data_IF_992585982166
#
_entry.id   IF_992585982166
#
_cell.length_a   1.000
_cell.length_b   1.000
_cell.length_c   1.000
_cell.angle_alpha   90.00
_cell.angle_beta   90.00
_cell.angle_gamma   90.00
#
_symmetry.space_group_name_H-M   'P 1'
#
loop_
_entity.id
_entity.type
_entity.pdbx_description
1 polymer ?
#
# COMPACT_ATOMS: atom_id res chain seq x y z
N UNK A 1 -15.16 29.07 34.08
CA UNK A 1 -16.02 28.81 32.68
C UNK A 1 -14.97 28.64 31.92
N UNK A 2 -15.53 27.10 31.67
CA UNK A 2 -14.49 26.56 30.28
C UNK A 2 -15.19 26.88 29.16
N UNK A 3 -14.25 27.19 27.89
CA UNK A 3 -14.79 27.08 26.59
C UNK A 3 -14.46 25.83 26.08
N UNK A 4 -15.53 25.06 25.82
CA UNK A 4 -15.71 23.67 25.04
C UNK A 4 -15.31 24.00 23.21
N UNK A 5 -14.52 23.87 22.96
CA UNK A 5 -14.02 23.80 21.75
C UNK A 5 -14.62 23.11 20.97
N UNK A 6 -15.85 23.41 20.39
CA UNK A 6 -16.33 22.67 19.61
C UNK A 6 -15.59 22.03 18.40
N UNK A 7 -15.52 20.17 18.41
CA UNK A 7 -15.57 19.60 17.90
C UNK A 7 -16.52 19.49 15.87
N UNK A 8 -15.78 20.34 15.25
CA UNK A 8 -16.80 20.25 14.25
C UNK A 8 -16.72 18.68 13.43
N UNK A 9 -18.04 18.52 14.11
CA UNK A 9 -17.89 16.87 13.42
C UNK A 9 -17.67 16.94 11.56
N UNK A 10 -16.74 15.85 11.19
CA UNK A 10 -15.91 15.89 10.03
C UNK A 10 -17.36 14.84 9.67
N UNK A 11 -17.45 15.77 8.11
CA UNK A 11 -18.85 14.93 7.30
C UNK A 11 -17.59 13.94 6.60
N UNK A 12 -17.98 12.53 6.61
CA UNK A 12 -17.58 11.57 5.65
C UNK A 12 -17.79 11.61 4.07
N UNK A 13 -17.98 13.04 3.63
CA UNK A 13 -18.35 12.87 2.61
C UNK A 13 -16.57 13.92 2.20
N UNK A 14 -16.11 12.17 1.45
CA UNK A 14 -15.30 12.47 1.08
C UNK A 14 -14.87 13.61 -0.45
N UNK A 15 -14.01 14.33 -0.60
CA UNK A 15 -13.66 14.98 -1.78
C UNK A 15 -12.87 14.49 -2.54
N UNK A 16 -13.61 14.59 -4.06
CA UNK A 16 -13.03 13.78 -5.18
C UNK A 16 -11.44 13.65 -5.38
N UNK A 17 -10.81 14.70 -4.97
CA UNK A 17 -9.13 15.28 -4.69
C UNK A 17 -8.48 14.08 -3.67
N UNK A 18 -9.07 13.59 -2.62
CA UNK A 18 -8.20 13.19 -2.04
C UNK A 18 -8.46 12.05 -1.95
N UNK A 19 -9.42 10.77 -2.83
CA UNK A 19 -9.02 8.97 -3.22
C UNK A 19 -7.69 8.73 -2.85
N UNK A 20 -6.69 9.51 -3.63
CA UNK A 20 -5.32 9.09 -3.81
C UNK A 20 -4.83 8.93 -2.26
N UNK A 21 -5.09 9.80 -1.81
CA UNK A 21 -4.80 10.01 -0.15
C UNK A 21 -5.13 8.80 0.76
N UNK A 22 -6.55 8.17 0.03
CA UNK A 22 -6.76 6.95 1.12
C UNK A 22 -6.14 6.09 0.37
N UNK A 23 -5.93 5.90 -0.63
CA UNK A 23 -5.24 4.47 -1.27
C UNK A 23 -3.96 4.53 -0.76
N UNK A 24 -2.64 5.53 -0.69
CA UNK A 24 -1.21 5.66 0.11
C UNK A 24 -1.68 5.35 1.67
N UNK A 25 -2.83 6.05 2.32
CA UNK A 25 -2.93 5.78 3.45
C UNK A 25 -3.29 4.00 3.96
N UNK A 26 -4.21 3.18 2.78
CA UNK A 26 -4.23 2.14 2.86
C UNK A 26 -3.02 1.00 2.85
N UNK A 27 -2.27 0.97 1.59
CA UNK A 27 -0.61 0.57 1.71
C UNK A 27 0.32 0.52 3.28
N UNK A 28 -0.01 2.00 3.85
CA UNK A 28 0.72 1.81 4.96
C UNK A 28 0.02 1.56 6.24
N UNK A 29 -1.30 1.58 6.11
CA UNK A 29 -2.01 0.93 6.86
C UNK A 29 -1.69 -0.57 7.51
N UNK A 30 -1.62 -1.10 6.31
CA UNK A 30 -1.40 -2.29 6.03
C UNK A 30 0.15 -3.13 6.43
N UNK A 31 1.41 -2.55 6.13
CA UNK A 31 2.23 -2.14 7.01
C UNK A 31 2.38 -2.17 8.63
N UNK A 32 1.44 -1.19 8.67
CA UNK A 32 1.85 -0.82 10.14
C UNK A 32 0.62 -2.02 11.15
N UNK A 33 -0.25 -2.88 10.35
CA UNK A 33 -0.87 -3.66 10.80
C UNK A 33 -0.46 -4.99 10.88
N UNK A 34 0.75 -4.81 10.01
CA UNK A 34 1.37 -6.56 9.78
C UNK A 34 2.34 -6.16 11.13
N UNK A 35 3.28 -5.32 11.39
CA UNK A 35 3.43 -5.23 12.32
C UNK A 35 3.35 -5.19 13.94
N UNK A 36 1.96 -4.36 13.69
CA UNK A 36 1.25 -4.40 15.14
C UNK A 36 0.46 -6.00 15.57
N UNK A 37 0.28 -6.96 14.25
CA UNK A 37 -0.39 -8.10 14.61
C UNK A 37 0.77 -9.23 14.81
N UNK A 38 1.60 -9.13 14.32
CA UNK A 38 2.55 -10.51 13.95
C UNK A 38 4.03 -10.00 14.88
N UNK A 39 4.43 -8.38 15.16
CA UNK A 39 5.64 -8.29 15.83
C UNK A 39 5.23 -8.63 17.68
N UNK A 40 6.98 -8.32 17.80
CA UNK A 40 6.68 -8.59 19.13
C UNK A 40 6.51 -6.82 20.02
N UNK A 41 6.02 -6.88 21.11
CA UNK A 41 6.09 -5.36 22.17
C UNK A 41 6.91 -4.66 22.00
N UNK A 42 8.56 -4.48 21.76
CA UNK A 42 9.74 -3.80 21.37
C UNK A 42 9.39 -3.13 19.73
N UNK A 43 9.15 -4.01 18.53
CA UNK A 43 8.58 -3.64 17.58
C UNK A 43 7.56 -3.10 17.41
N UNK A 44 6.63 -3.35 17.88
CA UNK A 44 5.45 -2.58 18.40
C UNK A 44 5.72 -1.07 18.31
N UNK A 45 6.04 -0.95 19.65
CA UNK A 45 6.23 0.24 20.19
C UNK A 45 7.65 1.06 19.34
N UNK A 46 8.39 0.26 18.60
CA UNK A 46 9.50 1.11 17.63
C UNK A 46 9.33 1.52 16.81
N UNK A 47 8.02 0.44 15.96
CA UNK A 47 7.58 0.99 14.28
C UNK A 47 6.19 1.42 14.45
N UNK A 48 5.09 1.49 15.15
CA UNK A 48 3.63 1.09 15.42
C UNK A 48 3.45 3.09 15.19
N UNK A 49 3.45 3.55 16.57
CA UNK A 49 3.66 4.86 16.70
C UNK A 49 4.22 5.83 15.51
N UNK A 50 5.58 6.35 15.08
CA UNK A 50 5.43 7.30 13.97
C UNK A 50 4.88 7.12 12.99
N UNK A 51 4.16 5.27 12.62
CA UNK A 51 3.43 5.06 11.24
C UNK A 51 2.46 5.76 11.62
N UNK A 52 1.20 5.45 12.58
CA UNK A 52 0.16 6.19 13.35
C UNK A 52 -0.12 7.31 12.99
N UNK A 53 0.81 8.06 13.42
CA UNK A 53 0.85 9.97 13.06
C UNK A 53 1.79 9.93 11.45
N UNK A 54 2.20 9.30 11.14
CA UNK A 54 2.82 9.56 9.39
C UNK A 54 3.94 10.51 9.55
N UNK A 55 4.57 10.63 11.10
CA UNK A 55 6.30 11.24 11.12
C UNK A 55 6.95 10.22 9.86
N UNK A 56 6.80 9.14 10.05
CA UNK A 56 7.09 7.93 9.12
C UNK A 56 6.44 7.47 8.34
N UNK A 57 6.83 6.94 7.32
CA UNK A 57 5.90 6.37 6.17
C UNK A 57 6.81 5.01 6.41
N UNK A 58 5.34 3.93 5.68
CA UNK A 58 5.94 2.53 5.00
C UNK A 58 5.56 1.94 3.67
N UNK A 59 6.45 1.35 3.63
CA UNK A 59 6.28 0.04 1.96
C UNK A 59 6.16 -0.69 2.42
N UNK A 60 5.41 -1.52 1.36
CA UNK A 60 5.11 -3.12 1.25
C UNK A 60 6.08 -4.00 0.35
N UNK A 61 6.76 -4.54 0.16
CA UNK A 61 7.85 -5.53 -0.30
C UNK A 61 7.72 -6.51 -1.11
N UNK A 62 6.74 -6.84 -1.51
CA UNK A 62 6.56 -8.81 -1.98
C UNK A 62 7.05 -8.88 -3.14
N UNK A 63 6.33 -8.26 -4.35
CA UNK A 63 6.71 -8.39 -5.62
C UNK A 63 7.93 -8.11 -6.66
N UNK A 64 8.53 -8.89 -6.95
CA UNK A 64 9.90 -8.87 -7.67
C UNK A 64 9.31 -8.69 -9.46
N UNK A 65 10.66 -8.85 -10.18
CA UNK A 65 10.44 -8.48 -11.51
C UNK A 65 10.09 -9.67 -12.26
N UNK A 66 10.59 -11.28 -11.34
CA UNK A 66 10.01 -12.17 -12.19
C UNK A 66 9.26 -12.77 -11.12
N UNK A 67 8.29 -12.55 -10.08
CA UNK A 67 7.54 -12.86 -9.15
C UNK A 67 6.21 -11.65 -8.48
N UNK A 68 5.18 -11.49 -9.71
CA UNK A 68 4.03 -10.88 -9.06
C UNK A 68 3.17 -11.80 -8.62
N UNK A 69 2.16 -12.31 -9.94
CA UNK A 69 1.12 -13.28 -9.77
C UNK A 69 2.00 -14.68 -8.57
N UNK A 70 2.61 -14.95 -8.99
CA UNK A 70 3.47 -16.05 -8.27
C UNK A 70 4.07 -15.90 -7.26
N UNK A 71 3.69 -15.40 -6.32
CA UNK A 71 4.09 -13.67 -5.31
C UNK A 71 5.57 -15.06 -4.00
N UNK A 72 4.89 -16.96 -4.17
CA UNK A 72 5.19 -17.89 -3.54
C UNK A 72 7.27 -17.69 -3.95
N UNK A 73 7.04 -17.68 -5.37
CA UNK A 73 8.49 -18.15 -6.37
C UNK A 73 9.35 -16.77 -5.85
N UNK A 74 9.11 -15.81 -5.28
CA UNK A 74 10.72 -14.63 -5.04
C UNK A 74 11.66 -15.29 -4.65
N UNK A 75 12.76 -14.45 -5.17
CA UNK A 75 14.34 -14.42 -5.06
C UNK A 75 14.86 -14.06 -4.07
N UNK A 76 14.56 -12.63 -3.46
CA UNK A 76 15.41 -12.03 -2.73
C UNK A 76 15.13 -12.81 -1.38
N UNK A 77 16.63 -12.75 -1.16
CA UNK A 77 17.07 -14.21 -0.33
C UNK A 77 17.72 -13.12 1.08
N UNK A 78 17.63 -13.86 2.40
CA UNK A 78 18.02 -12.91 3.76
C UNK A 78 18.27 -14.27 4.23
N UNK A 79 20.32 -14.21 3.98
CA UNK A 79 20.85 -15.33 4.58
C UNK A 79 21.21 -14.83 6.40
N UNK A 80 20.87 -15.73 7.45
CA UNK A 80 21.53 -15.33 8.78
C UNK A 80 23.14 -15.46 8.78
N UNK A 81 23.72 -14.49 9.31
CA UNK A 81 25.20 -14.73 10.03
C UNK A 81 25.21 -13.63 10.96
N UNK A 82 25.85 -13.93 11.82
CA UNK A 82 25.42 -13.81 13.28
C UNK A 82 24.52 -13.18 13.93
N UNK A 83 24.14 -12.17 14.29
CA UNK A 83 23.06 -11.39 14.97
C UNK A 83 21.92 -10.27 13.27
N UNK A 84 22.61 -10.92 12.69
CA UNK A 84 21.96 -9.85 11.04
C UNK A 84 21.70 -10.78 9.92
N UNK A 85 20.84 -10.21 9.39
CA UNK A 85 20.40 -10.92 7.86
C UNK A 85 21.06 -10.19 6.93
N UNK A 86 22.04 -10.83 6.09
CA UNK A 86 22.28 -10.43 4.86
C UNK A 86 21.27 -10.34 3.68
N UNK A 87 20.64 -9.67 3.03
CA UNK A 87 19.22 -9.17 1.91
C UNK A 87 20.46 -8.91 0.98
N UNK A 88 20.07 -10.19 -0.05
CA UNK A 88 20.01 -9.70 -1.32
C UNK A 88 19.44 -10.25 -2.44
N UNK A 89 19.13 -9.17 -3.15
CA UNK A 89 17.53 -8.87 -4.35
C UNK A 89 17.41 -7.89 -4.77
N UNK A 90 15.86 -7.96 -5.24
CA UNK A 90 15.56 -6.88 -5.78
C UNK A 90 13.67 -7.02 -6.01
N UNK A 91 13.29 -5.50 -5.52
CA UNK A 91 12.10 -5.46 -5.90
C UNK A 91 11.22 -5.16 -6.41
N UNK A 92 10.09 -4.84 -6.92
CA UNK A 92 9.59 -4.19 -8.08
C UNK A 92 8.37 -3.62 -8.29
N UNK A 93 7.76 -1.99 -8.55
CA UNK A 93 6.55 -1.62 -8.37
C UNK A 93 6.03 -1.48 -6.75
N UNK A 94 7.47 -1.05 -6.10
CA UNK A 94 7.32 -0.65 -4.80
C UNK A 94 6.59 0.84 -4.99
N UNK A 95 5.34 0.86 -3.88
CA UNK A 95 5.10 2.20 -3.62
C UNK A 95 4.71 2.67 -2.79
N UNK A 96 5.70 4.18 -2.74
CA UNK A 96 6.31 5.19 -1.62
C UNK A 96 7.62 4.79 -1.44
N UNK A 97 8.24 3.94 -2.38
CA UNK A 97 9.94 3.91 -2.34
C UNK A 97 10.58 4.96 -2.62
N UNK A 98 11.55 5.06 -1.86
CA UNK A 98 12.69 6.34 -2.17
C UNK A 98 12.03 7.59 -1.18
N UNK A 99 10.34 7.30 -0.82
CA UNK A 99 10.12 8.21 0.43
C UNK A 99 9.86 7.88 1.49
N UNK A 100 9.81 6.52 1.49
CA UNK A 100 9.06 5.84 3.14
C UNK A 100 10.16 5.25 3.80
N UNK A 101 10.40 5.33 4.94
CA UNK A 101 11.41 4.95 6.11
C UNK A 101 11.35 3.47 6.29
N UNK A 102 10.37 2.53 5.97
CA UNK A 102 10.08 1.37 6.97
C UNK A 102 9.86 0.82 5.88
N UNK A 103 10.56 0.17 5.25
CA UNK A 103 10.02 -0.98 4.44
C UNK A 103 9.71 -2.76 5.36
N UNK A 104 8.55 -2.78 4.67
CA UNK A 104 8.18 -4.40 5.44
C UNK A 104 8.39 -5.28 4.23
N UNK A 105 9.69 -6.02 4.31
CA UNK A 105 10.39 -6.64 2.90
C UNK A 105 10.08 -8.64 3.55
N UNK A 106 9.47 -8.87 2.38
CA UNK A 106 9.40 -10.96 2.08
C UNK A 106 10.12 -10.97 1.47
N UNK A 107 11.02 -11.59 2.44
CA UNK A 107 12.86 -12.62 1.85
C UNK A 107 12.69 -13.92 2.05
N UNK A 108 13.47 -14.71 1.46
CA UNK A 108 13.70 -15.79 1.55
C UNK A 108 14.66 -15.83 2.54
N UNK A 109 14.48 -16.74 3.69
CA UNK A 109 15.53 -17.28 4.72
C UNK A 109 15.44 -18.79 4.74
N UNK A 110 14.67 -19.16 4.32
CA UNK A 110 14.53 -20.90 3.97
C UNK A 110 14.56 -21.49 2.51
N UNK A 111 14.10 -23.08 2.29
CA UNK A 111 13.82 -23.46 1.40
C UNK A 111 12.99 -23.35 0.41
N UNK A 112 12.75 -23.56 -1.05
CA UNK A 112 11.81 -22.97 -1.78
C UNK A 112 10.57 -23.31 -1.48
N UNK A 113 9.87 -22.30 -2.09
CA UNK A 113 7.90 -22.21 -1.64
C UNK A 113 7.90 -21.53 -0.68
N UNK A 114 6.94 -21.24 -0.23
CA UNK A 114 6.19 -20.55 0.93
C UNK A 114 6.40 -20.20 1.96
N UNK A 115 7.02 -22.03 2.33
CA UNK A 115 7.41 -21.99 4.11
C UNK A 115 8.46 -21.44 4.20
N UNK A 116 9.05 -21.11 2.75
CA UNK A 116 10.90 -20.50 3.31
C UNK A 116 11.27 -18.91 3.35
N UNK A 117 9.93 -18.11 3.34
CA UNK A 117 9.71 -16.93 2.85
C UNK A 117 9.79 -16.35 4.63
N UNK A 118 9.90 -15.47 4.94
CA UNK A 118 10.09 -14.58 6.14
C UNK A 118 9.96 -13.31 6.04
N UNK A 119 9.28 -12.13 7.16
CA UNK A 119 8.86 -10.83 7.03
C UNK A 119 9.85 -9.98 7.89
N UNK A 120 10.27 -9.36 6.69
CA UNK A 120 11.92 -8.11 7.56
C UNK A 120 11.54 -7.13 7.67
N UNK A 121 11.49 -5.84 8.90
CA UNK A 121 11.27 -5.02 8.54
C UNK A 121 12.33 -4.08 8.28
N UNK A 122 13.08 -3.45 6.88
CA UNK A 122 14.19 -2.38 6.57
C UNK A 122 14.04 -1.42 6.87
N UNK A 123 15.06 -0.61 7.65
CA UNK A 123 14.83 0.87 8.02
C UNK A 123 15.59 1.63 6.70
N UNK A 124 14.78 2.81 5.98
CA UNK A 124 15.79 3.34 5.09
C UNK A 124 16.94 4.31 5.44
N UNK A 125 18.25 4.13 5.04
CA UNK A 125 19.30 4.52 5.31
C UNK A 125 19.73 3.02 5.92
N UNK A 126 19.76 2.13 5.79
CA UNK A 126 20.47 1.24 5.89
C UNK A 126 21.33 0.55 4.55
N UNK A 127 23.01 0.31 5.26
CA UNK A 127 23.99 0.03 4.31
C UNK A 127 23.00 -1.02 3.57
N UNK A 128 23.62 -0.58 1.90
CA UNK A 128 22.86 -2.22 0.72
C UNK A 128 21.79 -1.36 0.47
N UNK A 129 20.52 -1.01 1.16
CA UNK A 129 19.57 -0.86 0.64
C UNK A 129 19.73 0.70 -0.53
N UNK A 130 19.61 0.64 -1.87
CA UNK A 130 18.91 1.83 -2.36
C UNK A 130 17.74 1.80 -3.73
N UNK A 131 17.67 2.31 -4.14
CA UNK A 131 16.58 2.37 -4.84
C UNK A 131 16.17 2.38 -6.24
N UNK A 132 15.56 2.20 -7.07
CA UNK A 132 15.76 2.37 -8.84
C UNK A 132 14.61 4.11 -8.84
N UNK A 133 15.54 3.94 -10.25
CA UNK A 133 14.37 5.04 -10.77
C UNK A 133 12.69 5.38 -10.47
N UNK A 134 12.34 6.59 -10.73
CA UNK A 134 10.79 6.67 -10.59
C UNK A 134 10.28 5.84 -11.57
N UNK A 135 9.15 4.90 -11.59
CA UNK A 135 8.40 5.02 -12.91
C UNK A 135 7.29 5.83 -12.95
N UNK A 136 7.54 5.95 -14.62
CA UNK A 136 6.10 6.89 -14.90
C UNK A 136 4.79 5.70 -15.32
N UNK A 137 3.72 5.92 -14.98
CA UNK A 137 2.50 5.54 -14.94
C UNK A 137 1.49 6.07 -15.41
N UNK A 138 0.30 5.27 -16.08
CA UNK A 138 -0.82 6.07 -16.83
C UNK A 138 -1.64 7.13 -15.12
N UNK A 139 -1.45 6.20 -14.36
CA UNK A 139 -2.45 6.75 -12.97
C UNK A 139 -1.60 6.66 -11.86
N UNK A 140 -2.05 6.90 -10.54
CA UNK A 140 -1.68 6.68 -9.59
C UNK A 140 -0.40 7.82 -9.08
N UNK A 141 0.14 8.56 -9.61
CA UNK A 141 1.01 9.86 -9.73
C UNK A 141 1.35 10.37 -8.58
N UNK A 142 0.37 10.44 -7.58
CA UNK A 142 1.16 10.97 -6.29
C UNK A 142 1.82 10.27 -5.68
N UNK A 143 1.99 9.10 -5.96
CA UNK A 143 2.76 8.11 -5.05
C UNK A 143 4.08 7.65 -5.93
N UNK A 144 5.34 7.97 -5.53
CA UNK A 144 6.41 7.37 -5.83
C UNK A 144 6.84 5.66 -6.05
N UNK A 145 6.58 5.34 -7.39
CA UNK A 145 6.96 3.71 -7.57
C UNK A 145 8.23 3.54 -8.27
N UNK A 146 8.91 2.92 -7.39
CA UNK A 146 10.65 2.13 -7.52
C UNK A 146 10.79 0.98 -7.35
N UNK A 147 12.09 0.38 -8.34
CA UNK A 147 12.30 -0.75 -7.69
C UNK A 147 13.16 -0.74 -6.25
N UNK A 148 13.14 -1.32 -5.31
CA UNK A 148 14.01 -1.91 -4.49
C UNK A 148 15.16 -2.39 -4.40
N UNK A 149 16.27 -2.16 -3.83
CA UNK A 149 17.54 -2.75 -4.30
C UNK A 149 18.33 -3.03 -2.78
N UNK A 150 18.61 -4.64 -2.90
CA UNK A 150 19.33 -5.08 -1.80
C UNK A 150 20.44 -5.79 -2.38
N UNK A 151 21.60 -5.29 -1.80
CA UNK A 151 22.88 -5.89 -2.33
C UNK A 151 23.55 -5.66 -0.96
N UNK A 152 24.29 -6.69 -0.11
CA UNK A 152 24.13 -6.96 1.12
C UNK A 152 24.13 -6.02 1.73
N UNK A 153 22.39 -6.03 1.99
CA UNK A 153 21.78 -5.45 3.07
C UNK A 153 22.31 -5.89 4.27
N UNK A 154 23.24 -5.60 5.00
CA UNK A 154 22.82 -6.62 6.48
C UNK A 154 21.89 -5.54 7.37
N UNK A 155 20.41 -5.96 8.15
CA UNK A 155 19.56 -5.94 8.80
C UNK A 155 19.36 -6.72 9.77
N UNK A 156 19.64 -6.33 11.53
CA UNK A 156 19.25 -7.13 12.87
C UNK A 156 18.09 -8.07 12.44
N UNK A 157 18.61 -9.44 13.07
CA UNK A 157 17.36 -10.37 13.20
C UNK A 157 16.46 -9.92 13.96
N UNK A 158 16.63 -9.00 15.17
CA UNK A 158 15.60 -8.60 15.70
C UNK A 158 14.10 -7.97 14.87
N UNK A 159 15.14 -7.15 13.70
CA UNK A 159 13.54 -6.49 12.55
C UNK A 159 12.88 -7.56 12.02
N UNK A 160 12.97 -9.17 12.11
CA UNK A 160 12.14 -9.99 11.86
C UNK A 160 10.78 -10.03 12.70
N UNK A 161 9.76 -9.79 11.91
CA UNK A 161 8.24 -10.14 12.06
C UNK A 161 7.84 -11.64 12.21
N UNK A 162 7.57 -11.92 13.22
CA UNK A 162 7.50 -13.23 13.62
C UNK A 162 8.28 -14.09 13.40
N UNK A 163 8.47 -15.55 13.43
CA UNK A 163 8.83 -16.51 13.24
C UNK A 163 9.44 -16.35 11.64
N UNK A 164 10.90 -17.72 11.46
CA UNK A 164 11.10 -17.65 9.88
C UNK A 164 10.33 -18.69 9.71
N UNK A 165 10.00 -18.31 8.11
CA UNK A 165 8.82 -19.05 7.10
C UNK A 165 7.33 -18.68 7.29
N UNK A 166 6.76 -17.73 8.28
CA UNK A 166 5.75 -17.26 8.57
C UNK A 166 5.63 -15.93 7.75
N UNK A 167 6.41 -15.52 6.74
CA UNK A 167 6.38 -14.18 5.90
C UNK A 167 5.42 -14.36 4.83
N UNK A 168 4.92 -15.30 3.95
CA UNK A 168 3.88 -15.50 3.10
C UNK A 168 2.49 -15.73 3.95
N UNK A 169 2.60 -16.39 5.05
CA UNK A 169 0.84 -16.11 5.91
C UNK A 169 0.50 -15.07 6.15
N UNK A 170 1.71 -13.74 6.73
CA UNK A 170 1.76 -12.41 6.81
C UNK A 170 1.09 -11.59 5.85
N UNK A 171 1.94 -12.28 4.35
CA UNK A 171 1.89 -11.35 2.99
C UNK A 171 0.81 -11.86 3.12
N UNK A 172 -0.29 -12.98 2.88
CA UNK A 172 -1.77 -13.11 2.57
C UNK A 172 -2.30 -12.90 3.51
N UNK A 173 -2.44 -12.81 4.63
CA UNK A 173 -3.41 -12.21 5.85
C UNK A 173 -3.44 -11.11 5.54
N UNK A 174 -2.24 -9.60 4.87
CA UNK A 174 -2.25 -8.51 4.84
C UNK A 174 -3.49 -8.39 3.70
N UNK A 175 -2.57 -9.00 2.54
CA UNK A 175 -3.69 -8.74 1.25
C UNK A 175 -5.05 -9.27 1.21
N UNK A 176 -5.83 -9.97 2.31
CA UNK A 176 -6.90 -9.54 2.08
C UNK A 176 -7.58 -8.71 2.87
N UNK A 177 -6.78 -7.54 3.95
CA UNK A 177 -7.45 -6.18 4.64
C UNK A 177 -7.09 -5.61 2.85
N UNK A 178 -6.20 -5.79 2.95
CA UNK A 178 -5.62 -4.83 1.19
C UNK A 178 -6.71 -4.91 -0.10
N UNK A 179 -7.13 -6.03 -0.18
CA UNK A 179 -8.03 -6.78 -0.64
C UNK A 179 -9.87 -5.33 -0.94
N UNK A 180 -10.06 -5.27 0.44
CA UNK A 180 -11.48 -4.82 0.65
C UNK A 180 -10.43 -3.01 0.47
N UNK A 181 -9.75 -2.88 0.88
CA UNK A 181 -9.09 -1.30 1.16
C UNK A 181 -9.30 -1.30 -0.89
N UNK A 182 -8.43 -1.95 -1.73
CA UNK A 182 -8.15 -1.34 -3.23
C UNK A 182 -10.08 -1.54 -3.39
N UNK A 183 -11.12 -2.24 -3.21
CA UNK A 183 -12.66 -2.22 -4.09
C UNK A 183 -12.75 -1.03 -3.13
N UNK A 184 -12.52 -0.45 -1.82
CA UNK A 184 -13.37 0.79 -0.99
C UNK A 184 -12.58 1.99 -1.67
N UNK A 185 -11.44 1.47 -2.39
CA UNK A 185 -10.76 3.24 -3.26
C UNK A 185 -11.80 3.22 -4.61
N UNK A 186 -11.95 1.77 -5.34
CA UNK A 186 -12.50 1.59 -6.59
C UNK A 186 -13.96 1.83 -6.50
N UNK A 187 -15.01 1.95 -5.27
CA UNK A 187 -16.15 1.96 -5.38
C UNK A 187 -16.21 4.02 -4.85
N UNK A 188 -15.96 4.50 -4.54
CA UNK A 188 -15.10 5.78 -4.19
C UNK A 188 -15.10 6.73 -5.38
N UNK A 189 -14.36 5.80 -6.34
CA UNK A 189 -14.20 6.47 -7.62
C UNK A 189 -15.16 6.55 -8.45
N UNK A 190 -15.82 5.17 -8.87
CA UNK A 190 -17.42 5.11 -9.62
C UNK A 190 -18.16 5.43 -8.61
N UNK A 191 -18.32 5.80 -7.24
CA UNK A 191 -19.31 6.98 -7.19
C UNK A 191 -19.12 8.31 -7.22
N UNK A 192 -17.99 8.79 -7.28
CA UNK A 192 -18.11 10.10 -7.88
C UNK A 192 -18.19 10.35 -8.95
N UNK A 193 -17.67 9.08 -10.11
CA UNK A 193 -17.74 9.06 -11.59
C UNK A 193 -19.47 9.28 -11.99
N UNK A 194 -20.36 8.39 -11.24
CA UNK A 194 -21.97 8.72 -11.38
C UNK A 194 -21.86 9.92 -10.83
N UNK A 195 -21.81 10.42 -9.82
CA UNK A 195 -22.22 12.00 -9.38
C UNK A 195 -22.03 12.90 -10.66
N UNK A 196 -20.64 13.11 -10.87
CA UNK A 196 -20.35 13.95 -12.09
C UNK A 196 -20.84 13.40 -13.28
N UNK A 197 -21.13 12.82 -13.53
CA UNK A 197 -21.50 11.76 -14.85
C UNK A 197 -23.31 12.62 -14.71
N UNK A 198 -23.84 12.57 -13.47
CA UNK A 198 -25.30 12.37 -13.64
C UNK A 198 -25.44 14.38 -13.53
N UNK A 199 -24.44 14.99 -12.84
CA UNK A 199 -24.62 16.16 -13.00
C UNK A 199 -24.18 16.85 -14.15
N UNK A 200 -23.17 16.24 -14.63
CA UNK A 200 -22.63 16.80 -16.44
C UNK A 200 -24.00 16.69 -17.60
N UNK A 201 -24.67 15.19 -17.25
CA UNK A 201 -25.95 15.34 -18.45
C UNK A 201 -27.10 16.27 -17.97
N UNK A 202 -27.39 16.86 -16.97
CA UNK A 202 -28.65 17.62 -16.64
C UNK A 202 -27.79 19.46 -16.77
N UNK A 203 -26.36 19.64 -17.24
CA UNK A 203 -25.99 20.69 -17.11
C UNK A 203 -25.97 20.81 -18.44
N UNK A 204 -24.90 20.02 -19.35
CA UNK A 204 -24.22 20.52 -20.21
C UNK A 204 -26.18 20.33 -21.53
N UNK A 205 -25.67 20.71 -22.24
CA UNK A 205 -27.10 21.19 -23.60
C UNK A 205 -25.99 20.69 -24.81
N UNK A 206 -27.02 20.20 -25.83
CA UNK A 206 -26.83 19.86 -27.42
C UNK A 206 -28.20 19.65 -27.81
N UNK A 207 -28.31 20.38 -29.16
CA UNK A 207 -29.83 19.84 -30.24
C UNK A 207 -30.97 20.64 -29.16
N UNK A 208 -30.54 21.99 -28.56
CA UNK A 208 -31.63 23.05 -27.77
C UNK A 208 -31.41 22.01 -26.04
N UNK A 209 -31.76 20.69 -25.67
CA UNK A 209 -32.24 20.32 -24.47
C UNK A 209 -31.00 19.86 -23.91
N UNK A 210 -30.46 19.73 -22.45
CA UNK A 210 -30.02 19.18 -21.65
C UNK A 210 -29.54 17.53 -21.92
N UNK A 211 -28.05 17.17 -22.19
CA UNK A 211 -28.03 15.81 -22.30
C UNK A 211 -28.84 14.35 -21.38
N UNK A 212 -29.34 15.15 -20.26
CA UNK A 212 -30.50 14.31 -19.54
C UNK A 212 -31.69 13.96 -20.42
N UNK A 213 -32.34 14.71 -21.25
CA UNK A 213 -33.32 14.44 -22.01
C UNK A 213 -33.26 13.41 -23.28
N UNK A 214 -31.65 12.56 -23.26
CA UNK A 214 -31.81 11.77 -24.52
C UNK A 214 -31.53 10.06 -23.78
N UNK A 215 -32.89 9.23 -24.02
CA UNK A 215 -32.87 8.21 -23.32
C UNK A 215 -31.80 7.19 -23.75
N UNK A 216 -30.98 6.94 -24.55
CA UNK A 216 -29.54 6.19 -24.20
C UNK A 216 -28.68 6.63 -23.51
N UNK A 217 -28.56 7.98 -23.22
CA UNK A 217 -27.60 8.48 -22.05
C UNK A 217 -28.39 8.57 -21.07
N UNK A 218 -29.84 8.11 -20.16
CA UNK A 218 -30.32 7.76 -19.23
C UNK A 218 -30.19 6.35 -18.67
N UNK A 219 -30.59 5.29 -19.94
CA UNK A 219 -30.41 4.01 -19.82
C UNK A 219 -28.87 3.36 -19.06
N UNK A 220 -27.78 4.39 -19.97
CA UNK A 220 -26.41 3.93 -19.62
C UNK A 220 -26.13 4.64 -18.19
N UNK A 221 -26.67 5.68 -17.52
CA UNK A 221 -26.31 6.35 -16.09
C UNK A 221 -26.94 4.94 -15.34
N UNK A 222 -28.30 4.86 -15.87
CA UNK A 222 -29.39 3.63 -15.13
C UNK A 222 -28.66 2.66 -15.32
N UNK A 223 -27.72 1.62 -16.04
CA UNK A 223 -27.10 0.52 -15.98
C UNK A 223 -25.57 0.71 -15.08
N UNK A 224 -25.30 1.80 -14.54
CA UNK A 224 -24.01 2.12 -13.48
C UNK A 224 -24.62 1.94 -11.97
N UNK A 225 -25.92 2.34 -11.72
CA UNK A 225 -26.11 2.31 -10.52
C UNK A 225 -27.08 1.75 -9.85
N UNK A 226 -27.75 0.37 -11.16
CA UNK A 226 -28.20 -0.67 -10.82
C UNK A 226 -27.21 -2.16 -10.76
#
# INVERSE_FOLDING_TARGET
>A
MKSRKNFKKWPLTLLPERWLQIWQSGTRSMCAWMIDSFGNEEQRHKFCPPLCTMEKFASYCLTEPGSGSDAASLLTSAKKQGDHYILNGSKAFISGAGESDIYVVMCRTGGPGPKGISCIVVEKGTPGLSFGKKEKKVGWNSQPTRAVIFEDCAVPVANRIGSEGQGFLIAVRGLNGGRINIASCSLGAAHASVILTRDHLNVRKQFGEPLASNQKKQETLKLWIT
#
